data_IF_203276892440
#
_entry.id   IF_203276892440
#
_cell.length_a   1.000
_cell.length_b   1.000
_cell.length_c   1.000
_cell.angle_alpha   90.00
_cell.angle_beta   90.00
_cell.angle_gamma   90.00
#
_symmetry.space_group_name_H-M   'P 1'
#
loop_
_entity.id
_entity.type
_entity.pdbx_description
1 polymer ?
#
# COMPACT_ATOMS: atom_id res chain seq x y z
N UNK A 1 3.39 15.30 17.67
CA UNK A 1 3.37 14.75 16.03
C UNK A 1 2.53 12.98 15.81
N UNK A 2 1.77 13.08 15.29
CA UNK A 2 0.78 11.75 14.84
C UNK A 2 1.80 10.74 14.95
N UNK A 3 1.53 9.83 15.42
CA UNK A 3 2.31 8.56 15.20
C UNK A 3 1.78 8.08 13.86
N UNK A 4 1.64 8.34 12.98
CA UNK A 4 0.89 7.83 11.77
C UNK A 4 2.08 6.81 10.88
N UNK A 5 1.60 5.60 10.81
CA UNK A 5 2.50 4.32 10.11
C UNK A 5 1.99 4.39 8.75
N UNK A 6 2.27 3.71 7.61
CA UNK A 6 1.42 3.19 6.50
C UNK A 6 0.94 1.39 6.96
N UNK A 7 -0.31 1.27 6.43
CA UNK A 7 -0.53 0.41 6.79
C UNK A 7 -0.95 -0.37 5.14
N UNK A 8 -0.69 -1.56 5.18
CA UNK A 8 -1.70 -2.18 4.02
C UNK A 8 -2.10 -3.53 3.89
N UNK A 9 -3.38 -3.56 3.24
CA UNK A 9 -4.40 -5.19 3.41
C UNK A 9 -3.71 -6.10 2.81
N UNK A 10 -4.13 -7.02 3.49
CA UNK A 10 -3.82 -8.86 2.79
C UNK A 10 -5.34 -9.35 3.10
N UNK A 11 -5.06 -10.01 2.07
CA UNK A 11 -6.59 -11.06 2.01
C UNK A 11 -6.23 -12.36 3.12
N UNK A 12 -6.59 -12.66 3.73
CA UNK A 12 -6.24 -13.85 4.59
C UNK A 12 -7.47 -14.37 5.12
N UNK A 13 -8.31 -15.18 3.57
CA UNK A 13 -9.27 -15.79 3.42
C UNK A 13 -9.39 -17.03 4.64
N UNK A 14 -8.65 -18.05 4.29
CA UNK A 14 -7.93 -18.92 5.51
C UNK A 14 -7.44 -19.09 6.56
N UNK A 15 -6.89 -17.98 6.61
CA UNK A 15 -5.87 -18.09 7.98
C UNK A 15 -7.01 -18.18 9.44
N UNK A 16 -6.72 -19.12 10.12
CA UNK A 16 -7.62 -19.72 11.15
C UNK A 16 -7.21 -18.53 12.41
N UNK A 17 -8.00 -18.09 12.77
CA UNK A 17 -8.68 -17.20 13.86
C UNK A 17 -9.37 -17.98 15.07
N UNK A 18 -8.50 -18.19 16.46
CA UNK A 18 -8.91 -19.16 17.45
C UNK A 18 -8.25 -18.70 18.43
N UNK A 19 -9.35 -18.09 19.56
CA UNK A 19 -9.29 -17.41 20.80
C UNK A 19 -8.43 -15.77 20.69
N UNK A 20 -8.77 -15.35 19.71
CA UNK A 20 -8.61 -14.06 19.46
C UNK A 20 -7.23 -13.63 18.71
N UNK A 21 -6.38 -15.00 18.36
CA UNK A 21 -5.44 -15.02 17.47
C UNK A 21 -4.98 -15.66 16.58
N UNK A 22 -4.37 -14.85 15.19
CA UNK A 22 -4.52 -15.86 13.49
C UNK A 22 -2.97 -16.72 14.14
N UNK A 23 -4.02 -18.17 13.26
CA UNK A 23 -2.66 -19.02 13.23
C UNK A 23 -2.30 -19.38 12.01
N UNK A 24 -1.02 -18.25 11.09
CA UNK A 24 -0.91 -18.77 9.74
C UNK A 24 0.02 -19.80 9.84
N UNK A 25 0.06 -20.59 8.47
CA UNK A 25 0.68 -21.97 8.48
C UNK A 25 1.80 -21.96 8.48
N UNK A 26 2.10 -20.91 8.35
CA UNK A 26 4.50 -20.77 8.44
C UNK A 26 4.62 -19.70 9.50
N UNK A 27 3.49 -19.36 10.65
CA UNK A 27 4.47 -19.03 11.58
C UNK A 27 5.71 -19.79 12.34
N UNK A 28 5.48 -20.71 12.33
CA UNK A 28 7.06 -21.72 12.70
C UNK A 28 8.28 -21.04 12.04
N UNK A 29 8.11 -20.20 10.99
CA UNK A 29 9.22 -20.39 10.11
C UNK A 29 9.98 -19.37 10.11
N UNK A 30 8.83 -18.34 10.42
CA UNK A 30 8.99 -16.60 10.54
C UNK A 30 9.68 -16.05 11.97
N UNK A 31 8.86 -17.06 13.14
CA UNK A 31 9.87 -16.81 14.56
C UNK A 31 9.33 -15.79 15.12
N UNK A 32 7.74 -14.66 14.66
CA UNK A 32 7.05 -13.81 15.06
C UNK A 32 6.45 -13.99 16.80
N UNK A 33 6.95 -13.45 17.60
CA UNK A 33 6.30 -13.37 18.96
C UNK A 33 4.73 -12.61 19.10
N UNK A 34 4.02 -12.85 19.34
CA UNK A 34 3.17 -12.32 19.97
C UNK A 34 2.97 -11.52 20.95
N UNK A 35 2.87 -10.02 21.17
CA UNK A 35 3.36 -9.38 22.53
C UNK A 35 1.66 -8.84 22.62
N UNK A 36 0.79 -8.37 21.56
CA UNK A 36 -0.27 -7.55 21.75
C UNK A 36 -1.72 -8.19 21.28
N UNK A 37 -2.43 -8.98 21.80
CA UNK A 37 -3.44 -9.04 20.80
C UNK A 37 -4.73 -8.56 21.50
N UNK A 38 -5.31 -7.41 21.21
CA UNK A 38 -6.63 -6.33 21.37
C UNK A 38 -7.83 -6.23 21.28
N UNK A 39 -9.08 -6.76 21.35
CA UNK A 39 -9.87 -6.32 20.36
C UNK A 39 -10.36 -5.28 21.01
N UNK A 40 -10.57 -4.46 19.90
CA UNK A 40 -11.19 -3.03 19.56
C UNK A 40 -12.82 -3.17 19.61
N UNK A 41 -13.60 -3.63 18.60
CA UNK A 41 -14.81 -3.67 18.72
C UNK A 41 -15.05 -5.24 18.44
N UNK A 42 -16.24 -5.05 17.86
CA UNK A 42 -16.72 -6.44 17.45
C UNK A 42 -16.15 -7.46 16.06
N UNK A 43 -15.50 -6.30 15.44
CA UNK A 43 -15.23 -6.92 13.99
C UNK A 43 -13.50 -6.51 14.02
N UNK A 44 -12.72 -5.91 14.62
CA UNK A 44 -11.87 -5.36 14.59
C UNK A 44 -10.78 -6.07 15.57
N UNK A 45 -9.67 -6.53 15.84
CA UNK A 45 -8.11 -6.94 16.17
C UNK A 45 -7.07 -5.84 16.11
N UNK A 46 -6.39 -5.38 16.72
CA UNK A 46 -5.16 -4.90 17.06
C UNK A 46 -4.05 -5.67 17.19
N UNK A 47 -2.88 -6.36 17.02
CA UNK A 47 -2.10 -6.86 17.06
C UNK A 47 -0.72 -6.17 16.83
N UNK A 48 0.18 -6.95 17.67
CA UNK A 48 1.55 -6.31 18.03
C UNK A 48 2.31 -7.62 18.42
N UNK A 49 3.18 -7.83 17.04
CA UNK A 49 4.39 -8.80 16.62
C UNK A 49 5.52 -8.47 16.95
N UNK A 50 6.80 -9.48 17.43
CA UNK A 50 7.90 -8.73 17.86
C UNK A 50 8.99 -10.37 16.87
N UNK A 51 9.87 -9.19 16.63
CA UNK A 51 10.63 -10.11 16.26
C UNK A 51 12.30 -9.17 16.03
N UNK A 52 12.94 -9.79 16.56
CA UNK A 52 14.56 -9.63 17.35
C UNK A 52 14.15 -8.46 18.44
N UNK A 53 14.44 -7.09 17.76
CA UNK A 53 14.21 -5.82 18.75
C UNK A 53 13.15 -4.97 17.95
N UNK A 54 12.34 -5.46 16.67
CA UNK A 54 11.38 -4.43 16.00
C UNK A 54 9.94 -5.29 16.32
N UNK A 55 9.31 -4.48 16.34
CA UNK A 55 7.77 -4.52 15.96
C UNK A 55 7.10 -4.69 15.09
N UNK A 56 6.28 -5.11 14.88
CA UNK A 56 5.18 -4.64 13.60
C UNK A 56 3.60 -4.73 14.27
N UNK A 57 3.01 -3.87 13.48
CA UNK A 57 1.85 -3.51 13.92
C UNK A 57 0.91 -4.03 12.79
N UNK A 58 -0.42 -5.01 13.54
CA UNK A 58 -1.49 -5.43 12.58
C UNK A 58 -2.84 -5.02 12.62
N UNK A 59 -3.56 -4.78 12.19
CA UNK A 59 -5.04 -4.83 12.69
C UNK A 59 -5.93 -5.81 11.55
N UNK A 60 -6.74 -7.15 12.29
CA UNK A 60 -7.45 -8.01 11.30
C UNK A 60 -8.56 -7.22 11.65
N UNK A 61 -9.50 -7.39 9.97
CA UNK A 61 -11.13 -7.00 10.24
C UNK A 61 -11.51 -7.91 9.71
N UNK A 62 -12.64 -8.36 10.44
CA UNK A 62 -13.54 -8.95 9.40
C UNK A 62 -14.76 -8.10 8.88
N UNK A 63 -15.08 -8.50 7.75
CA UNK A 63 -16.42 -7.78 7.21
C UNK A 63 -17.67 -8.34 8.09
N UNK A 64 -18.82 -7.59 8.32
CA UNK A 64 -19.59 -8.25 8.54
C UNK A 64 -20.80 -8.79 8.08
N UNK A 65 -21.04 -8.17 7.04
CA UNK A 65 -21.75 -8.45 5.74
C UNK A 65 -21.32 -9.92 5.11
N UNK A 66 -20.22 -9.77 5.12
CA UNK A 66 -19.51 -11.33 4.04
C UNK A 66 -18.70 -11.75 5.20
N UNK A 67 -18.54 -12.76 6.27
CA UNK A 67 -17.79 -13.36 7.23
C UNK A 67 -16.36 -14.31 6.06
N UNK A 68 -16.68 -14.45 4.69
CA UNK A 68 -15.51 -14.67 3.69
C UNK A 68 -14.37 -13.76 3.83
N UNK A 69 -14.47 -12.22 3.95
CA UNK A 69 -13.89 -11.05 3.84
C UNK A 69 -13.54 -11.00 4.83
N UNK A 70 -12.05 -11.42 4.95
CA UNK A 70 -10.76 -11.21 5.92
C UNK A 70 -9.93 -10.76 5.71
N UNK A 71 -9.83 -9.48 6.04
CA UNK A 71 -8.28 -8.44 6.01
C UNK A 71 -7.48 -8.57 6.82
N UNK A 72 -6.18 -8.41 6.61
CA UNK A 72 -5.14 -7.99 7.55
C UNK A 72 -4.71 -6.50 6.99
N UNK A 73 -4.28 -5.75 7.83
CA UNK A 73 -4.17 -4.32 7.65
C UNK A 73 -2.60 -4.08 8.12
N UNK A 74 -1.38 -4.70 7.68
CA UNK A 74 0.07 -4.53 8.61
C UNK A 74 0.54 -3.32 8.21
N UNK A 75 1.46 -2.92 9.32
CA UNK A 75 2.50 -1.97 9.20
C UNK A 75 3.73 -2.26 7.94
N UNK A 76 3.83 -1.24 6.67
CA UNK A 76 4.78 -1.21 6.35
C UNK A 76 6.05 -0.61 6.67
N UNK A 77 6.99 -1.43 7.11
CA UNK A 77 8.25 -1.59 7.75
C UNK A 77 9.52 -2.64 7.19
N UNK A 78 10.75 -2.67 8.21
CA UNK A 78 11.47 -3.59 7.70
C UNK A 78 10.84 -5.04 7.79
N UNK A 79 9.74 -5.38 8.75
CA UNK A 79 9.49 -7.04 8.89
C UNK A 79 8.34 -7.55 8.24
N UNK A 80 7.78 -6.69 7.15
CA UNK A 80 6.42 -6.54 6.35
C UNK A 80 6.81 -7.78 5.42
N UNK A 81 7.86 -8.17 4.52
CA UNK A 81 7.59 -9.39 3.51
C UNK A 81 7.78 -10.52 4.35
N UNK A 82 8.45 -10.91 5.44
CA UNK A 82 8.45 -11.47 6.17
C UNK A 82 7.47 -12.12 6.84
N UNK A 83 6.44 -11.12 7.10
CA UNK A 83 5.07 -11.12 8.30
C UNK A 83 3.99 -11.74 7.42
N UNK A 84 4.25 -10.81 6.23
CA UNK A 84 3.16 -11.27 5.67
C UNK A 84 3.29 -12.66 4.37
N UNK A 85 4.35 -13.09 4.43
CA UNK A 85 5.00 -14.28 3.98
C UNK A 85 4.14 -15.39 4.79
N UNK A 86 3.78 -15.25 5.99
CA UNK A 86 3.44 -16.16 6.75
C UNK A 86 2.00 -16.52 6.59
N UNK A 87 1.37 -15.80 5.38
CA UNK A 87 -0.12 -15.90 5.36
C UNK A 87 -0.29 -16.93 3.89
N UNK A 88 -1.26 -16.93 3.54
CA UNK A 88 -1.33 -17.44 2.20
C UNK A 88 -1.53 -16.30 1.36
N UNK A 89 -1.26 -16.38 0.14
CA UNK A 89 -0.64 -15.38 -0.89
C UNK A 89 0.71 -14.62 -0.89
N UNK A 90 0.73 -14.67 0.27
CA UNK A 90 2.52 -14.02 0.77
C UNK A 90 2.35 -12.08 0.65
N UNK A 91 1.46 -11.60 0.88
CA UNK A 91 1.10 -10.28 0.60
C UNK A 91 0.33 -9.73 -0.43
N UNK A 92 -0.02 -8.85 -0.62
CA UNK A 92 -1.09 -7.57 -0.86
C UNK A 92 -1.45 -8.71 -2.43
N UNK A 93 -2.66 -8.39 -2.77
CA UNK A 93 -3.05 -9.16 -4.26
C UNK A 93 -3.45 -7.30 -4.99
N UNK A 94 -3.39 -7.61 -6.10
CA UNK A 94 -4.32 -6.98 -6.89
C UNK A 94 -5.53 -5.93 -6.39
N UNK A 95 -6.42 -6.85 -6.43
CA UNK A 95 -8.08 -6.24 -5.75
C UNK A 95 -8.12 -5.79 -4.13
N UNK A 96 -6.56 -5.87 -3.77
CA UNK A 96 -6.52 -4.92 -2.45
C UNK A 96 -5.29 -3.74 -2.63
N UNK A 97 -5.09 -3.49 -3.76
CA UNK A 97 -4.64 -2.41 -4.29
C UNK A 97 -5.90 -1.08 -3.93
N UNK A 98 -5.05 -0.07 -3.56
CA UNK A 98 -6.28 1.19 -3.10
C UNK A 98 -6.77 1.00 -1.82
N UNK A 99 -6.12 -0.13 -0.95
CA UNK A 99 -6.24 -0.09 0.07
C UNK A 99 -5.45 0.41 1.21
N UNK A 100 -4.24 1.20 1.16
CA UNK A 100 -3.34 1.29 1.94
C UNK A 100 -4.02 2.64 2.78
N UNK A 101 -3.17 2.73 3.64
CA UNK A 101 -4.08 3.49 4.80
C UNK A 101 -2.85 4.05 5.77
N UNK A 102 -2.64 5.55 6.10
CA UNK A 102 -1.90 5.86 6.99
C UNK A 102 -2.63 5.64 8.32
N UNK A 103 -2.55 5.32 9.35
CA UNK A 103 -2.84 5.26 10.86
C UNK A 103 -2.17 5.70 11.75
N UNK A 104 -2.91 6.23 12.87
CA UNK A 104 -2.41 7.01 13.93
C UNK A 104 -2.69 5.87 15.03
N UNK A 105 -1.46 5.12 15.16
CA UNK A 105 -1.51 3.81 15.88
C UNK A 105 -1.80 4.06 17.61
N UNK A 106 -1.65 5.33 18.30
CA UNK A 106 -1.82 6.09 19.37
C UNK A 106 -3.47 6.67 19.76
N UNK A 107 -4.20 6.55 19.03
CA UNK A 107 -5.34 6.96 18.36
C UNK A 107 -6.62 6.11 17.87
N UNK A 108 -6.89 4.91 19.04
CA UNK A 108 -8.06 3.82 18.53
C UNK A 108 -9.05 4.26 17.78
N UNK A 109 -9.40 5.35 18.40
CA UNK A 109 -11.00 5.71 16.94
C UNK A 109 -10.53 5.67 15.79
N UNK A 110 -10.07 6.52 15.88
CA UNK A 110 -9.52 7.27 14.65
C UNK A 110 -9.13 5.85 13.44
N UNK A 111 -8.13 5.10 13.90
CA UNK A 111 -8.43 3.59 13.22
C UNK A 111 -9.22 3.06 13.17
N UNK A 112 -10.27 3.02 13.70
CA UNK A 112 -11.64 2.49 13.74
C UNK A 112 -12.52 2.87 12.46
N UNK A 113 -12.33 4.07 12.16
CA UNK A 113 -13.32 5.15 11.16
C UNK A 113 -12.25 4.62 9.96
N UNK A 114 -10.88 4.77 9.92
CA UNK A 114 -10.30 5.09 8.40
C UNK A 114 -10.13 3.05 8.31
N UNK A 115 -10.14 2.50 8.72
CA UNK A 115 -10.15 0.97 8.44
C UNK A 115 -11.59 0.27 7.87
N UNK A 116 -12.78 1.49 8.59
CA UNK A 116 -14.10 0.99 7.95
C UNK A 116 -14.27 1.34 6.82
N UNK A 117 -13.99 2.98 6.33
CA UNK A 117 -13.93 3.78 5.27
C UNK A 117 -13.06 2.81 4.42
N UNK A 118 -12.06 2.84 4.50
CA UNK A 118 -11.10 2.07 3.23
C UNK A 118 -11.88 0.50 2.72
N UNK A 119 -12.22 -0.03 4.02
CA UNK A 119 -12.66 -1.46 3.40
C UNK A 119 -13.84 -1.14 2.61
N UNK A 120 -14.90 -0.59 3.10
CA UNK A 120 -16.61 0.04 2.20
C UNK A 120 -16.23 0.16 1.13
N UNK A 121 -15.07 0.86 0.50
CA UNK A 121 -14.56 1.90 -0.62
C UNK A 121 -13.82 1.04 -1.54
N UNK A 122 -13.31 -0.22 -1.24
CA UNK A 122 -12.55 -1.12 -1.50
C UNK A 122 -13.18 -1.43 -3.13
N UNK A 123 -14.23 -1.50 -3.10
CA UNK A 123 -15.04 -1.70 -4.55
C UNK A 123 -15.55 -0.88 -5.15
N UNK A 124 -15.72 -0.31 -6.82
CA UNK A 124 -16.42 0.32 -7.17
C UNK A 124 -17.43 -0.28 -7.45
N UNK A 125 -18.83 0.36 -6.97
CA UNK A 125 -20.16 0.11 -7.55
C UNK A 125 -20.05 -0.47 -9.16
N UNK A 126 -20.96 -1.39 -9.05
CA UNK A 126 -21.53 -1.71 -10.82
C UNK A 126 -21.64 -0.59 -11.46
N UNK A 127 -22.32 0.41 -10.87
CA UNK A 127 -22.56 1.44 -11.44
C UNK A 127 -21.55 2.70 -11.52
N UNK A 128 -20.30 2.21 -10.77
CA UNK A 128 -19.25 3.61 -10.94
C UNK A 128 -18.96 3.29 -12.14
N UNK A 129 -17.95 4.73 -12.72
CA UNK A 129 -16.60 4.18 -13.87
C UNK A 129 -15.74 3.99 -13.39
N UNK A 130 -14.64 2.84 -13.23
CA UNK A 130 -14.07 2.35 -13.41
C UNK A 130 -12.59 3.62 -13.50
N UNK A 131 -11.55 3.60 -12.70
CA UNK A 131 -10.63 4.19 -12.79
C UNK A 131 -9.50 4.28 -13.93
N UNK A 132 -9.86 4.26 -14.92
CA UNK A 132 -9.14 5.15 -16.46
C UNK A 132 -8.04 5.75 -16.27
N UNK A 133 -6.80 5.52 -16.39
CA UNK A 133 -5.45 6.01 -16.69
C UNK A 133 -4.44 5.73 -17.43
N UNK A 134 -4.26 6.46 -18.73
CA UNK A 134 -2.80 6.29 -19.12
C UNK A 134 -2.24 7.39 -19.24
N UNK A 135 -0.63 7.00 -18.52
CA UNK A 135 0.84 7.64 -18.37
C UNK A 135 1.54 7.27 -19.24
N UNK A 136 1.75 8.36 -19.93
CA UNK A 136 2.74 8.48 -20.99
C UNK A 136 4.20 9.32 -20.87
N UNK A 137 5.14 8.70 -20.50
CA UNK A 137 6.02 9.40 -19.79
C UNK A 137 6.99 10.27 -20.78
N UNK A 138 7.99 10.81 -20.62
CA UNK A 138 8.90 11.97 -21.84
C UNK A 138 9.44 11.06 -22.58
N UNK A 139 9.57 11.48 -24.18
CA UNK A 139 9.89 10.43 -25.14
C UNK A 139 11.56 10.57 -25.22
N UNK A 140 12.05 12.01 -24.99
CA UNK A 140 13.46 12.58 -24.96
C UNK A 140 13.16 14.21 -24.37
N UNK A 141 14.77 14.29 -24.13
CA UNK A 141 14.66 16.13 -23.55
C UNK A 141 13.74 16.60 -24.31
N UNK A 142 12.87 18.21 -23.72
CA UNK A 142 12.39 18.53 -24.50
C UNK A 142 10.70 18.29 -24.94
N UNK A 143 10.92 16.68 -24.66
CA UNK A 143 9.20 16.23 -25.10
C UNK A 143 7.93 16.47 -24.13
N UNK A 144 6.87 16.11 -24.36
CA UNK A 144 5.71 16.79 -23.59
C UNK A 144 5.78 14.75 -23.12
N UNK A 145 5.30 15.33 -22.19
CA UNK A 145 4.41 14.16 -21.28
C UNK A 145 3.09 13.89 -21.45
N UNK A 146 2.39 13.34 -21.26
CA UNK A 146 1.15 12.79 -21.05
C UNK A 146 0.61 12.31 -20.21
N UNK A 147 -1.13 12.98 -19.62
CA UNK A 147 -1.88 11.98 -18.80
C UNK A 147 -3.12 12.06 -19.41
N UNK A 148 -3.84 10.97 -19.46
CA UNK A 148 -5.03 10.71 -19.92
C UNK A 148 -5.79 10.32 -19.13
N UNK A 149 -6.58 10.37 -18.31
CA UNK A 149 -7.59 10.11 -17.48
C UNK A 149 -9.31 10.52 -17.25
N UNK A 150 -10.05 9.30 -16.50
CA UNK A 150 -11.50 9.86 -16.65
C UNK A 150 -11.66 10.77 -15.63
N UNK A 151 -12.73 10.87 -15.14
CA UNK A 151 -13.38 11.58 -13.86
C UNK A 151 -13.16 11.04 -12.64
N UNK A 152 -13.47 9.70 -12.82
CA UNK A 152 -13.07 9.07 -11.65
C UNK A 152 -11.43 9.22 -11.02
N UNK A 153 -10.40 8.59 -12.18
CA UNK A 153 -9.05 8.76 -11.98
C UNK A 153 -8.25 9.94 -11.65
N UNK A 154 -8.78 11.19 -12.23
CA UNK A 154 -8.31 12.67 -11.84
C UNK A 154 -8.76 12.80 -10.16
N UNK A 155 -10.13 12.84 -9.83
CA UNK A 155 -10.33 12.59 -8.57
C UNK A 155 -9.31 12.12 -7.48
N UNK A 156 -9.34 10.66 -7.67
CA UNK A 156 -8.16 9.90 -7.11
C UNK A 156 -7.10 10.03 -6.75
N UNK A 157 -6.47 10.36 -8.24
CA UNK A 157 -5.19 10.68 -8.78
C UNK A 157 -4.91 12.51 -7.67
N UNK A 158 -5.85 13.07 -7.43
CA UNK A 158 -5.77 14.15 -6.83
C UNK A 158 -5.96 13.78 -5.22
N UNK A 159 -6.66 12.88 -4.95
CA UNK A 159 -6.47 12.53 -3.32
C UNK A 159 -5.15 11.77 -3.01
N UNK A 160 -4.63 10.72 -3.83
CA UNK A 160 -3.68 10.80 -3.39
C UNK A 160 -2.18 11.55 -3.60
N UNK A 161 -2.25 12.20 -4.51
CA UNK A 161 -1.33 13.66 -4.45
C UNK A 161 -1.60 14.49 -2.40
N UNK A 162 -2.80 14.70 -2.49
CA UNK A 162 -3.33 14.77 -1.31
C UNK A 162 -2.16 14.29 0.17
N UNK A 163 -2.58 12.64 -0.14
CA UNK A 163 -1.86 12.19 0.62
C UNK A 163 -0.15 11.75 0.99
N UNK A 164 -0.17 12.19 -0.54
CA UNK A 164 1.30 12.21 -0.62
C UNK A 164 1.97 13.50 0.15
N UNK A 165 1.74 14.71 -0.09
CA UNK A 165 1.66 15.79 0.44
C UNK A 165 2.15 15.96 1.61
N UNK A 166 0.64 15.01 2.46
CA UNK A 166 0.96 14.81 4.20
C UNK A 166 1.58 14.00 4.28
N UNK A 167 2.05 12.48 3.90
CA UNK A 167 2.39 11.76 4.83
C UNK A 167 3.61 10.96 3.57
N UNK A 168 3.92 12.22 2.66
CA UNK A 168 5.23 11.69 1.73
C UNK A 168 5.41 10.73 0.75
N UNK A 169 4.58 9.78 0.89
CA UNK A 169 4.07 8.76 -0.01
C UNK A 169 2.92 8.19 0.11
N UNK A 170 2.82 7.80 -0.99
CA UNK A 170 1.27 7.48 -1.23
C UNK A 170 1.42 6.06 -2.77
N UNK A 171 0.73 5.53 -2.81
CA UNK A 171 0.47 4.51 -3.84
C UNK A 171 -0.99 4.09 -4.31
N UNK A 172 -1.32 4.52 -5.66
CA UNK A 172 -2.82 4.31 -6.17
C UNK A 172 -2.90 3.54 -7.34
N UNK A 173 -3.64 2.13 -7.27
CA UNK A 173 -4.46 1.34 -8.19
C UNK A 173 -4.54 2.35 -9.51
N UNK A 174 -4.51 2.28 -10.42
CA UNK A 174 -5.12 2.30 -11.40
C UNK A 174 -5.24 1.22 -13.05
N UNK A 175 -5.66 2.16 -13.54
CA UNK A 175 -6.01 0.81 -15.01
C UNK A 175 -5.94 1.49 -16.34
N UNK A 176 -5.14 0.78 -17.47
CA UNK A 176 -4.97 1.56 -18.56
C UNK A 176 -6.45 0.53 -19.16
N UNK A 177 -6.29 1.07 -20.92
CA UNK A 177 -7.88 0.44 -21.55
C UNK A 177 -7.94 -0.87 -22.06
N UNK A 178 -6.39 -1.65 -21.63
CA UNK A 178 -6.70 -3.21 -21.79
C UNK A 178 -6.91 -3.93 -20.69
N UNK A 179 -7.12 -2.96 -19.08
CA UNK A 179 -7.65 -3.51 -18.72
C UNK A 179 -7.06 -4.24 -17.61
N UNK A 180 -5.57 -4.10 -17.81
CA UNK A 180 -4.45 -4.86 -16.73
C UNK A 180 -4.24 -3.63 -15.85
N UNK A 181 -4.68 -3.76 -14.54
CA UNK A 181 -4.13 -2.66 -13.30
C UNK A 181 -2.42 -2.51 -13.37
N UNK A 182 -2.03 -1.08 -12.15
CA UNK A 182 -0.52 -1.40 -12.30
C UNK A 182 -1.11 -0.23 -11.05
N UNK A 183 0.40 -0.11 -10.33
CA UNK A 183 0.30 0.95 -9.17
C UNK A 183 1.12 1.93 -9.86
N UNK A 184 0.83 3.18 -9.49
CA UNK A 184 1.16 4.60 -9.36
C UNK A 184 1.75 4.99 -7.97
N UNK A 185 3.12 4.71 -7.99
CA UNK A 185 3.72 5.38 -6.66
C UNK A 185 3.91 6.79 -6.30
N UNK A 186 3.80 7.45 -5.23
CA UNK A 186 3.89 8.86 -5.81
C UNK A 186 4.66 9.14 -4.47
N UNK A 187 5.40 9.86 -4.53
CA UNK A 187 6.87 10.93 -3.54
C UNK A 187 6.49 12.20 -3.55
N UNK A 188 6.26 12.49 -2.42
CA UNK A 188 6.86 14.28 -2.03
C UNK A 188 8.06 14.38 -1.46
N UNK A 189 9.00 14.65 -1.84
CA UNK A 189 10.22 15.32 -1.32
C UNK A 189 10.32 16.90 -1.04
N UNK A 190 11.52 17.05 -0.44
CA UNK A 190 12.01 18.52 0.25
C UNK A 190 12.44 19.06 -0.73
N UNK A 191 12.69 20.29 -0.81
CA UNK A 191 13.38 21.35 -1.74
C UNK A 191 14.93 21.13 -1.75
N UNK A 192 15.25 20.68 -1.24
CA UNK A 192 16.66 20.03 -1.01
C UNK A 192 17.09 18.91 -1.60
N UNK A 193 15.42 17.98 -2.12
CA UNK A 193 16.44 16.74 -2.48
C UNK A 193 17.23 16.76 -3.95
N UNK A 194 18.08 15.46 -4.16
CA UNK A 194 19.13 15.19 -4.79
C UNK A 194 18.71 14.69 -5.98
N UNK A 195 18.11 15.30 -7.39
CA UNK A 195 17.64 14.91 -8.24
C UNK A 195 18.46 14.66 -9.15
N UNK A 196 19.83 14.42 -9.07
CA UNK A 196 21.10 13.62 -9.95
C UNK A 196 21.09 11.92 -9.32
N UNK A 197 20.37 11.81 -8.16
CA UNK A 197 20.56 10.27 -7.66
C UNK A 197 19.09 9.76 -8.59
N UNK A 198 18.08 10.36 -9.75
CA UNK A 198 16.89 9.84 -9.75
C UNK A 198 17.72 9.27 -11.77
N UNK A 199 17.34 8.05 -12.11
CA UNK A 199 17.40 7.86 -13.52
C UNK A 199 16.32 8.86 -14.22
N UNK A 200 17.29 9.55 -15.63
CA UNK A 200 16.07 10.32 -16.41
C UNK A 200 14.84 9.44 -16.84
N UNK A 201 13.51 10.30 -16.91
CA UNK A 201 12.47 9.56 -17.11
C UNK A 201 12.20 9.29 -18.39
N UNK A 202 12.68 9.32 -19.58
CA UNK A 202 13.18 9.16 -20.69
C UNK A 202 12.82 7.58 -21.21
N UNK A 203 11.90 7.12 -22.04
CA UNK A 203 11.33 6.45 -22.54
C UNK A 203 12.48 5.84 -24.13
N UNK A 204 12.33 6.73 -24.66
CA UNK A 204 13.07 6.45 -25.73
C UNK A 204 14.76 5.98 -26.15
N UNK A 205 14.83 4.82 -26.08
CA UNK A 205 16.61 4.21 -26.29
C UNK A 205 17.24 4.53 -27.55
N UNK A 206 17.08 5.60 -28.27
CA UNK A 206 17.77 6.15 -29.48
C UNK A 206 18.29 6.99 -29.27
N UNK A 207 18.07 8.28 -28.72
CA UNK A 207 17.73 9.50 -28.08
C UNK A 207 18.43 8.98 -26.44
N UNK A 208 18.32 8.36 -25.70
CA UNK A 208 18.73 8.18 -24.31
C UNK A 208 18.72 6.77 -24.16
N UNK A 209 20.13 6.28 -23.53
CA UNK A 209 20.57 4.81 -22.87
C UNK A 209 21.19 5.13 -21.66
N UNK A 210 20.14 4.81 -20.57
CA UNK A 210 20.58 4.89 -19.18
C UNK A 210 22.25 4.04 -18.93
N UNK A 211 22.45 4.53 -18.38
CA UNK A 211 23.85 4.43 -17.17
C UNK A 211 23.73 3.08 -16.97
N UNK A 212 23.60 1.63 -17.42
CA UNK A 212 23.24 0.41 -16.88
C UNK A 212 24.59 0.27 -15.38
N UNK A 213 25.60 0.95 -15.60
CA UNK A 213 26.59 0.52 -14.28
C UNK A 213 25.95 1.21 -13.19
N UNK A 214 25.29 2.17 -13.09
CA UNK A 214 24.40 3.38 -12.34
C UNK A 214 23.19 2.85 -11.91
N UNK A 215 22.78 2.35 -11.07
CA UNK A 215 21.47 1.45 -10.44
C UNK A 215 20.92 2.80 -9.51
N UNK A 216 20.60 3.73 -10.27
CA UNK A 216 19.43 5.10 -9.79
C UNK A 216 17.66 5.04 -10.19
N UNK A 217 17.26 3.68 -9.54
CA UNK A 217 15.93 3.28 -10.42
C UNK A 217 14.65 3.95 -9.20
N UNK A 218 14.07 4.41 -9.34
CA UNK A 218 13.11 5.47 -8.73
C UNK A 218 12.50 5.40 -7.59
N UNK A 219 12.03 3.84 -7.46
CA UNK A 219 11.75 3.10 -7.08
C UNK A 219 12.50 2.97 -5.50
N UNK A 220 13.86 3.10 -5.10
CA UNK A 220 14.39 3.26 -4.21
C UNK A 220 14.59 4.50 -3.60
N UNK A 221 14.09 5.51 -3.73
CA UNK A 221 13.76 6.79 -2.90
C UNK A 221 12.53 6.49 -2.08
N UNK A 222 11.36 5.29 -2.15
CA UNK A 222 10.96 5.14 -1.41
C UNK A 222 11.29 4.33 -0.42
N UNK A 223 10.64 5.26 0.87
CA UNK A 223 11.16 4.75 2.33
C UNK A 223 10.10 3.95 3.32
N UNK A 224 9.06 4.70 2.90
CA UNK A 224 7.45 3.68 3.65
C UNK A 224 7.39 2.51 2.90
N UNK A 225 6.98 2.47 1.62
CA UNK A 225 6.36 1.21 1.27
C UNK A 225 7.84 0.53 0.31
N UNK A 226 8.45 -0.69 1.45
CA UNK A 226 9.04 -1.17 1.21
C UNK A 226 9.29 -1.65 -0.53
N UNK A 227 10.00 -1.39 -1.21
CA UNK A 227 9.76 -1.61 -3.01
C UNK A 227 11.19 -2.36 -3.24
#
# INVERSE_FOLDING_TARGET
MANEKLFTAIYIPETPFVNGVLKPKKAKKYNFELLVSKKMVSNLYHFIYKRDEKNIHSYYFEDLEDDLERYLFVENNDLYDDFVSQFWGGGQRYWESGMDVYLDVDSPEEVIEHLNHVVKNRFYDENEPMPMCHIFGQQMWHSNAYLIANRTSLLELKEAIDVALKNEETRLGLMPSDGEGYDLFIKCVEDDFEWEELEMPYHDRECYVPDESVDLPPNKTFKKYKL
#
